data_IF_519257796242
#
_entry.id   IF_519257796242
#
_cell.length_a   1.000
_cell.length_b   1.000
_cell.length_c   1.000
_cell.angle_alpha   90.00
_cell.angle_beta   90.00
_cell.angle_gamma   90.00
#
_symmetry.space_group_name_H-M   'P 1'
#
loop_
_entity.id
_entity.type
_entity.pdbx_description
1 polymer ?
#
# COMPACT_ATOMS: atom_id res chain seq x y z
N UNK A 1 8.30 17.89 -6.56
CA UNK A 1 8.71 19.00 -5.26
C UNK A 1 9.78 19.03 -6.45
N UNK A 2 9.98 19.75 -7.47
CA UNK A 2 11.05 20.46 -7.92
C UNK A 2 11.92 21.66 -7.13
N UNK A 3 12.28 21.74 -6.39
CA UNK A 3 13.46 22.24 -5.50
C UNK A 3 14.61 22.27 -5.73
N UNK A 4 15.13 21.71 -6.72
CA UNK A 4 16.59 21.78 -7.38
C UNK A 4 16.18 21.24 -8.86
N UNK A 5 17.73 21.60 -9.58
CA UNK A 5 17.88 21.57 -10.64
C UNK A 5 17.85 20.23 -11.03
N UNK A 6 18.71 19.26 -9.89
CA UNK A 6 18.60 17.71 -10.07
C UNK A 6 16.67 17.00 -10.49
N UNK A 7 16.28 17.45 -9.85
CA UNK A 7 14.45 16.69 -9.36
C UNK A 7 14.30 17.47 -10.95
N UNK A 8 14.31 18.58 -10.88
CA UNK A 8 14.38 18.83 -12.18
C UNK A 8 14.32 18.24 -13.64
N UNK A 9 15.60 18.33 -13.39
CA UNK A 9 16.23 17.33 -14.77
C UNK A 9 15.63 15.91 -14.87
N UNK A 10 15.43 15.46 -13.66
CA UNK A 10 14.73 13.95 -13.57
C UNK A 10 13.08 14.00 -14.16
N UNK A 11 12.19 15.35 -13.77
CA UNK A 11 11.23 15.41 -14.24
C UNK A 11 11.19 15.68 -15.83
N UNK A 12 11.61 16.51 -16.57
CA UNK A 12 12.40 16.12 -17.35
C UNK A 12 12.78 14.94 -18.51
N UNK A 13 13.15 13.93 -17.85
CA UNK A 13 13.13 12.89 -18.22
C UNK A 13 12.36 11.61 -18.40
N UNK A 14 11.58 12.34 -17.27
CA UNK A 14 10.06 11.53 -16.93
C UNK A 14 9.15 11.73 -18.15
N UNK A 15 9.08 12.54 -18.43
CA UNK A 15 7.99 13.21 -19.38
C UNK A 15 8.34 13.07 -20.97
N UNK A 16 9.41 12.45 -20.90
CA UNK A 16 10.01 12.22 -22.35
C UNK A 16 9.53 10.75 -22.76
N UNK A 17 9.71 9.75 -21.94
CA UNK A 17 9.20 8.10 -22.31
C UNK A 17 7.49 8.14 -22.28
N UNK A 18 6.69 8.90 -21.91
CA UNK A 18 5.21 9.30 -21.42
C UNK A 18 4.60 9.61 -22.79
N UNK A 19 5.07 9.88 -24.03
CA UNK A 19 4.23 10.21 -25.26
C UNK A 19 3.22 10.75 -24.81
N UNK A 20 3.30 11.55 -23.45
CA UNK A 20 2.56 12.66 -22.96
C UNK A 20 2.66 14.09 -23.67
N UNK A 21 1.79 14.72 -24.06
CA UNK A 21 1.94 16.11 -25.05
C UNK A 21 1.58 17.27 -24.01
N UNK A 22 1.58 16.65 -22.21
CA UNK A 22 1.05 17.09 -21.25
C UNK A 22 1.53 17.93 -19.95
N UNK A 23 1.17 18.82 -19.90
CA UNK A 23 1.27 19.47 -18.66
C UNK A 23 1.03 18.73 -17.29
N UNK A 24 1.78 18.25 -16.27
CA UNK A 24 1.31 17.58 -15.22
C UNK A 24 1.40 18.64 -13.91
N UNK A 25 0.45 18.49 -12.97
CA UNK A 25 0.53 19.14 -11.52
C UNK A 25 1.84 18.59 -10.93
N UNK A 26 2.60 19.93 -10.46
CA UNK A 26 3.52 20.06 -9.50
C UNK A 26 3.09 20.24 -8.17
N UNK A 27 3.23 20.25 -6.92
CA UNK A 27 2.90 20.57 -5.67
C UNK A 27 3.09 21.55 -5.13
N UNK A 28 2.98 22.80 -6.02
CA UNK A 28 3.06 24.59 -5.86
C UNK A 28 2.23 25.13 -5.36
N UNK A 29 1.49 25.97 -4.91
CA UNK A 29 0.50 26.77 -4.77
C UNK A 29 0.34 28.03 -4.13
N UNK A 30 -0.56 29.33 -4.29
CA UNK A 30 -0.67 30.30 -3.70
C UNK A 30 -2.13 30.43 -3.07
N UNK A 31 -2.88 29.41 -3.15
CA UNK A 31 -4.33 29.13 -3.26
C UNK A 31 -4.67 29.93 -1.39
N UNK A 32 -3.49 29.98 -0.30
CA UNK A 32 -3.98 30.40 0.84
C UNK A 32 -3.77 32.29 0.98
N UNK A 33 -2.96 32.73 0.07
CA UNK A 33 -2.57 33.86 -0.50
C UNK A 33 -1.69 34.03 -2.04
N UNK A 34 -2.33 35.12 -2.65
CA UNK A 34 -2.21 35.23 -3.90
C UNK A 34 -0.95 35.83 -4.11
N UNK A 35 0.05 35.43 -4.61
CA UNK A 35 1.35 35.64 -4.95
C UNK A 35 2.49 35.27 -4.07
N UNK A 36 1.75 34.25 -2.93
CA UNK A 36 2.64 33.61 -1.86
C UNK A 36 2.59 32.34 -1.73
N UNK A 37 3.63 31.76 -2.93
CA UNK A 37 3.34 30.43 -3.44
C UNK A 37 4.52 29.63 -2.31
N UNK A 38 3.88 28.70 -1.81
CA UNK A 38 4.03 27.50 -0.71
C UNK A 38 4.04 26.19 -1.76
N UNK A 39 4.89 25.01 -0.84
CA UNK A 39 4.51 23.68 -1.41
C UNK A 39 3.44 22.99 -0.30
N UNK A 40 2.92 22.20 -1.42
CA UNK A 40 1.80 21.36 -0.26
C UNK A 40 2.39 20.60 1.02
N UNK A 41 3.44 20.69 1.43
CA UNK A 41 3.78 20.39 3.06
C UNK A 41 4.08 21.48 3.26
N UNK A 42 3.76 22.88 2.86
CA UNK A 42 3.89 23.86 3.97
C UNK A 42 5.34 24.53 3.70
N UNK A 43 6.11 24.02 2.82
CA UNK A 43 7.40 24.81 2.67
C UNK A 43 7.35 26.12 1.74
N UNK A 44 7.90 27.40 1.79
CA UNK A 44 8.23 28.39 0.83
C UNK A 44 8.84 27.94 -0.24
N UNK A 45 8.28 28.28 -1.57
CA UNK A 45 9.15 28.33 -2.89
C UNK A 45 10.62 28.49 -2.68
N UNK A 46 11.16 29.05 -1.96
CA UNK A 46 12.79 28.94 -1.60
C UNK A 46 13.54 30.06 -2.57
N UNK A 47 14.80 29.89 -2.75
CA UNK A 47 15.43 30.78 -3.93
C UNK A 47 15.29 30.47 -5.37
N UNK A 48 14.98 28.98 -5.33
CA UNK A 48 14.84 28.00 -6.75
C UNK A 48 13.55 28.45 -7.71
N UNK A 49 13.44 28.85 -8.50
CA UNK A 49 12.21 29.03 -9.17
C UNK A 49 12.79 28.82 -10.89
N UNK A 50 11.60 28.14 -11.43
CA UNK A 50 11.27 27.85 -12.85
C UNK A 50 10.35 28.49 -13.86
N UNK A 51 9.95 29.57 -12.89
CA UNK A 51 8.55 30.28 -14.00
C UNK A 51 8.62 30.39 -15.54
N UNK A 52 7.96 30.46 -16.19
CA UNK A 52 8.37 30.70 -17.74
C UNK A 52 8.43 32.31 -17.27
N UNK A 53 8.78 32.54 -18.78
CA UNK A 53 8.62 33.77 -19.35
C UNK A 53 7.14 34.88 -19.27
N UNK A 54 6.49 35.68 -18.34
CA UNK A 54 5.41 36.18 -17.97
C UNK A 54 4.97 35.42 -16.90
N UNK A 55 5.20 34.39 -16.20
CA UNK A 55 4.61 33.51 -15.00
C UNK A 55 5.10 33.91 -13.70
N UNK A 56 4.52 33.63 -12.82
CA UNK A 56 2.78 33.50 -12.31
C UNK A 56 2.45 34.92 -12.90
N UNK A 57 1.50 34.24 -14.14
CA UNK A 57 0.66 35.44 -14.37
C UNK A 57 -0.93 35.78 -13.29
N UNK A 58 -1.30 34.77 -12.39
CA UNK A 58 -2.98 34.88 -12.50
C UNK A 58 -3.81 35.19 -13.35
N UNK A 59 -4.05 34.32 -14.53
CA UNK A 59 -5.10 34.61 -15.47
C UNK A 59 -6.29 34.44 -14.97
N UNK A 60 -7.07 35.82 -14.97
CA UNK A 60 -8.56 36.04 -15.13
C UNK A 60 -8.53 35.76 -13.10
N UNK A 61 -8.03 36.44 -12.39
CA UNK A 61 -7.31 35.81 -10.87
C UNK A 61 -8.38 34.78 -10.62
N UNK A 62 -7.89 33.50 -11.24
CA UNK A 62 -8.11 32.25 -10.67
C UNK A 62 -7.32 31.24 -11.07
N UNK A 63 -5.83 31.01 -11.15
CA UNK A 63 -4.59 30.59 -11.28
C UNK A 63 -3.90 30.57 -9.97
N UNK A 64 -4.07 29.31 -9.19
CA UNK A 64 -3.57 28.95 -7.79
C UNK A 64 -3.03 27.59 -7.53
N UNK A 65 -2.65 26.88 -8.50
CA UNK A 65 -2.31 25.28 -8.82
C UNK A 65 -1.20 25.68 -10.04
N UNK A 66 0.24 24.64 -9.84
CA UNK A 66 1.54 24.91 -10.79
C UNK A 66 1.46 23.89 -11.71
N UNK A 67 1.18 24.01 -12.90
CA UNK A 67 1.74 22.97 -13.75
C UNK A 67 3.35 23.01 -14.20
N UNK A 68 3.53 22.09 -14.74
CA UNK A 68 5.03 22.06 -15.85
C UNK A 68 4.26 22.29 -17.57
N UNK A 69 5.25 22.58 -18.10
CA UNK A 69 4.80 23.36 -19.73
C UNK A 69 6.22 22.44 -20.51
N UNK A 70 5.62 21.57 -21.52
CA UNK A 70 7.08 20.90 -22.43
C UNK A 70 6.60 21.19 -23.83
N UNK A 71 7.43 21.33 -24.56
CA UNK A 71 8.53 20.43 -24.61
C UNK A 71 9.27 21.72 -24.94
N UNK A 72 9.14 23.15 -24.29
CA UNK A 72 10.19 24.34 -24.61
C UNK A 72 9.45 25.75 -24.73
N UNK A 73 10.25 26.26 -23.52
CA UNK A 73 11.01 25.69 -22.45
C UNK A 73 10.34 25.42 -21.36
N UNK A 74 10.59 24.32 -20.95
CA UNK A 74 10.57 23.25 -19.78
C UNK A 74 10.26 24.60 -18.73
N UNK A 75 9.20 24.73 -18.15
CA UNK A 75 8.70 25.87 -16.84
C UNK A 75 7.65 25.57 -16.09
N UNK A 76 6.96 26.68 -15.59
CA UNK A 76 6.23 26.86 -14.74
C UNK A 76 4.89 27.68 -14.90
N UNK A 77 3.80 27.38 -14.74
CA UNK A 77 2.67 28.21 -14.82
C UNK A 77 1.87 27.85 -13.87
N UNK A 78 1.45 29.40 -13.22
CA UNK A 78 0.23 29.30 -12.46
C UNK A 78 -1.16 28.67 -13.23
N UNK A 79 -2.20 28.04 -12.96
CA UNK A 79 -3.39 27.42 -13.19
C UNK A 79 -4.62 27.04 -12.58
N UNK A 80 -5.33 26.81 -13.29
CA UNK A 80 -6.62 27.05 -12.75
C UNK A 80 -6.56 25.72 -12.17
N UNK A 81 -6.82 25.67 -10.42
CA UNK A 81 -6.92 23.97 -10.44
C UNK A 81 -7.83 23.02 -10.58
N UNK A 82 -9.13 23.68 -11.48
CA UNK A 82 -9.75 23.02 -11.73
C UNK A 82 -9.60 22.22 -13.41
N UNK A 83 -8.52 22.67 -13.67
CA UNK A 83 -8.20 21.71 -14.78
C UNK A 83 -8.14 20.34 -14.45
N UNK A 84 -7.97 19.06 -15.60
CA UNK A 84 -7.94 18.08 -15.37
C UNK A 84 -6.59 17.45 -15.82
N UNK A 85 -5.36 17.58 -15.08
CA UNK A 85 -4.09 16.95 -15.61
C UNK A 85 -3.43 16.30 -14.98
N UNK A 86 -2.57 15.34 -15.79
CA UNK A 86 -1.85 14.08 -14.98
C UNK A 86 -0.65 14.85 -13.94
N UNK A 87 -0.24 13.75 -12.59
CA UNK A 87 0.19 15.23 -11.66
C UNK A 87 1.73 13.96 -11.39
N UNK A 88 2.89 14.35 -11.02
CA UNK A 88 4.20 13.61 -10.47
C UNK A 88 3.66 13.38 -8.61
N UNK A 89 4.09 12.49 -7.99
CA UNK A 89 4.35 12.12 -6.65
C UNK A 89 5.65 11.95 -6.18
N UNK A 90 6.24 12.88 -5.53
CA UNK A 90 6.69 12.94 -5.38
C UNK A 90 7.69 11.69 -3.53
N UNK A 91 7.93 10.94 -3.35
CA UNK A 91 7.99 10.23 -2.15
C UNK A 91 9.64 10.35 -1.92
N UNK A 92 9.79 10.80 -0.89
CA UNK A 92 11.02 11.45 -0.08
C UNK A 92 11.52 10.03 0.66
N UNK A 93 12.20 9.33 -0.59
CA UNK A 93 13.07 8.02 0.10
C UNK A 93 14.68 8.53 0.58
N UNK A 94 14.62 8.64 1.60
CA UNK A 94 15.75 9.39 3.03
C UNK A 94 15.60 9.53 4.24
N UNK A 95 16.77 8.71 4.90
CA UNK A 95 16.43 8.46 6.44
C UNK A 95 15.13 9.04 7.14
N UNK A 96 14.23 7.97 7.06
CA UNK A 96 13.04 8.51 8.32
C UNK A 96 13.40 8.87 9.56
N UNK A 97 14.93 7.96 9.91
CA UNK A 97 15.66 8.77 11.20
C UNK A 97 15.79 9.95 11.58
N UNK A 98 15.90 10.89 10.21
CA UNK A 98 16.39 12.76 10.17
C UNK A 98 14.90 13.29 10.72
N UNK A 99 13.41 12.33 9.95
CA UNK A 99 12.48 13.04 10.59
C UNK A 99 12.23 12.79 11.93
N UNK A 100 12.87 12.29 12.46
CA UNK A 100 12.32 11.72 13.94
C UNK A 100 11.85 10.18 14.01
N UNK A 101 11.33 9.20 12.96
CA UNK A 101 10.98 7.78 12.92
C UNK A 101 12.04 7.05 13.41
N UNK A 102 11.76 6.27 14.37
CA UNK A 102 12.48 5.04 14.81
C UNK A 102 12.47 4.02 13.88
N UNK A 103 13.56 3.09 13.59
CA UNK A 103 13.36 1.74 12.81
C UNK A 103 13.28 0.48 13.94
N UNK A 104 11.98 0.04 13.69
CA UNK A 104 11.61 -1.16 14.26
C UNK A 104 11.54 -2.37 13.33
N UNK A 105 11.46 -3.67 13.43
CA UNK A 105 11.31 -4.34 12.84
C UNK A 105 11.48 -4.23 11.27
N UNK A 106 12.10 -3.36 10.09
CA UNK A 106 12.48 -3.13 8.97
C UNK A 106 10.76 -2.19 9.09
N UNK A 107 10.53 -1.73 9.97
CA UNK A 107 9.45 -0.44 9.76
C UNK A 107 10.15 0.37 10.99
N UNK A 108 9.65 1.60 10.06
CA UNK A 108 9.75 2.83 10.89
C UNK A 108 8.83 3.97 11.59
N UNK A 109 8.58 4.12 12.69
CA UNK A 109 8.14 4.63 13.55
C UNK A 109 8.23 6.07 13.92
N UNK A 110 6.61 6.87 13.97
CA UNK A 110 6.98 8.16 14.70
C UNK A 110 5.49 8.39 15.31
N UNK A 111 5.56 8.71 16.74
CA UNK A 111 4.35 8.86 17.47
C UNK A 111 4.42 10.33 17.34
N UNK A 112 3.37 10.87 17.52
CA UNK A 112 2.53 12.32 17.52
C UNK A 112 1.24 12.77 18.88
N UNK A 113 1.89 13.29 19.91
CA UNK A 113 0.78 13.64 20.72
C UNK A 113 -0.30 14.25 20.99
N UNK A 114 0.33 15.31 19.70
CA UNK A 114 -1.55 16.42 19.28
C UNK A 114 -2.37 15.75 18.93
N UNK A 115 -3.69 15.60 19.67
CA UNK A 115 -4.54 14.87 19.36
C UNK A 115 -5.44 15.67 18.26
N UNK A 116 -5.54 14.48 17.10
CA UNK A 116 -6.53 14.95 15.59
C UNK A 116 -7.46 13.79 15.28
N UNK A 117 -8.54 14.51 14.76
CA UNK A 117 -9.53 13.17 14.36
C UNK A 117 -8.93 12.28 13.17
N UNK A 118 -9.23 11.10 12.80
CA UNK A 118 -8.73 10.01 11.99
C UNK A 118 -8.36 10.94 10.99
N UNK A 119 -9.41 11.38 10.03
CA UNK A 119 -8.63 11.53 8.74
C UNK A 119 -7.60 13.00 8.98
N UNK A 120 -7.49 14.20 10.17
CA UNK A 120 -6.51 14.37 10.53
C UNK A 120 -5.25 13.91 10.48
N UNK A 121 -5.13 12.90 11.38
CA UNK A 121 -4.29 12.19 11.63
C UNK A 121 -3.30 11.24 10.50
N UNK A 122 -4.54 10.65 9.73
CA UNK A 122 -3.91 10.29 8.32
C UNK A 122 -2.94 11.25 7.40
N UNK A 123 -3.73 12.54 7.72
CA UNK A 123 -3.36 13.37 6.61
C UNK A 123 -1.73 14.21 7.09
N UNK A 124 -1.77 14.20 8.41
CA UNK A 124 -0.16 14.32 8.85
C UNK A 124 0.69 13.26 7.87
N UNK A 125 0.23 11.70 8.29
CA UNK A 125 1.31 10.41 8.18
C UNK A 125 1.62 10.59 6.58
N UNK A 126 0.79 11.08 5.86
CA UNK A 126 0.87 11.22 4.31
C UNK A 126 1.78 12.63 4.21
N UNK A 127 1.67 13.52 4.87
CA UNK A 127 2.91 14.18 4.76
C UNK A 127 4.40 13.93 4.39
N UNK A 128 4.14 12.91 5.35
CA UNK A 128 5.87 12.52 5.31
C UNK A 128 6.27 10.97 4.62
N UNK A 129 5.16 10.56 3.89
CA UNK A 129 4.66 9.64 3.00
C UNK A 129 5.04 8.38 3.94
N UNK A 130 4.32 8.48 4.62
CA UNK A 130 3.67 7.72 5.98
C UNK A 130 1.92 6.79 6.24
N UNK A 131 1.62 5.92 6.35
CA UNK A 131 0.53 5.93 7.14
C UNK A 131 0.09 5.65 8.29
N UNK A 132 -1.03 5.72 8.47
CA UNK A 132 -1.27 5.59 10.78
C UNK A 132 -0.85 4.12 10.44
N UNK A 133 -0.24 3.67 11.80
CA UNK A 133 0.04 2.18 12.46
C UNK A 133 -1.08 0.91 11.84
N UNK A 134 -0.96 -0.08 11.11
CA UNK A 134 -1.24 -1.15 10.47
C UNK A 134 -1.01 -2.53 10.92
N UNK A 135 -1.47 -2.45 12.44
CA UNK A 135 -1.01 -3.53 13.35
C UNK A 135 -1.54 -5.02 12.66
N UNK A 136 -0.97 -5.78 11.91
CA UNK A 136 -1.34 -6.93 11.03
C UNK A 136 -0.88 -8.35 11.51
N UNK A 137 0.24 -8.22 12.52
CA UNK A 137 0.12 -9.03 13.14
C UNK A 137 0.44 -9.22 14.75
N UNK A 138 0.33 -10.00 15.35
CA UNK A 138 0.71 -9.50 16.68
C UNK A 138 1.79 -9.16 17.03
N UNK A 139 3.26 -9.60 16.08
CA UNK A 139 4.85 -8.67 16.49
C UNK A 139 4.04 -7.21 16.47
N UNK A 140 3.82 -6.93 15.13
CA UNK A 140 3.78 -5.25 14.81
C UNK A 140 2.74 -4.81 16.51
N UNK A 141 1.68 -5.61 16.45
CA UNK A 141 0.59 -4.76 17.52
C UNK A 141 1.68 -4.99 19.17
N UNK A 142 2.46 -5.55 19.05
CA UNK A 142 3.42 -5.83 20.15
C UNK A 142 4.33 -4.66 20.37
N UNK A 143 4.78 -4.44 18.64
CA UNK A 143 5.59 -2.98 18.53
C UNK A 143 4.96 -2.17 19.21
N UNK A 144 3.60 -1.28 18.68
CA UNK A 144 2.74 -0.60 19.04
C UNK A 144 2.46 -0.28 20.26
N UNK A 145 2.42 -1.17 21.41
CA UNK A 145 2.42 -1.35 23.03
C UNK A 145 3.73 -0.75 23.24
N UNK A 146 5.41 -0.79 22.83
CA UNK A 146 6.19 -0.88 23.15
C UNK A 146 6.08 1.43 23.17
N UNK A 147 5.84 1.70 21.85
CA UNK A 147 5.54 3.16 21.95
C UNK A 147 4.36 3.63 22.34
N UNK A 148 3.25 2.55 23.14
CA UNK A 148 2.47 3.46 23.93
C UNK A 148 2.58 4.66 24.74
N UNK A 149 3.93 4.12 25.75
CA UNK A 149 4.72 5.19 26.52
C UNK A 149 5.36 6.53 26.24
N UNK A 150 5.40 7.03 24.95
CA UNK A 150 5.94 7.52 24.34
C UNK A 150 5.09 8.66 23.49
N UNK A 151 3.98 7.86 23.60
CA UNK A 151 2.19 8.36 22.50
C UNK A 151 1.86 9.77 23.36
N UNK A 152 1.17 9.10 24.79
CA UNK A 152 0.56 10.00 25.47
C UNK A 152 0.13 9.51 26.99
N UNK A 153 -0.03 10.03 28.19
CA UNK A 153 -0.42 9.52 29.31
C UNK A 153 -2.21 9.22 28.87
N UNK A 154 -2.51 9.49 27.84
CA UNK A 154 -4.34 9.17 27.91
C UNK A 154 -4.43 7.84 27.46
N UNK A 155 -3.77 6.67 27.17
CA UNK A 155 -3.81 5.77 26.98
C UNK A 155 -4.17 4.96 25.47
N UNK A 156 -4.26 5.81 24.74
CA UNK A 156 -5.45 5.54 23.00
C UNK A 156 -4.72 6.07 22.24
N UNK A 157 -4.38 5.88 21.46
CA UNK A 157 -3.74 6.46 19.79
C UNK A 157 -4.58 5.85 18.45
N UNK A 158 -5.01 6.44 17.41
CA UNK A 158 -5.03 5.61 15.87
C UNK A 158 -4.66 4.75 15.43
N UNK A 159 -4.84 3.96 14.97
CA UNK A 159 -4.38 2.82 13.71
C UNK A 159 -5.17 2.90 12.74
N UNK A 160 -4.59 2.30 11.13
CA UNK A 160 -5.45 2.75 10.05
C UNK A 160 -6.42 1.80 9.81
N UNK A 161 -7.25 1.37 10.68
CA UNK A 161 -8.29 0.55 10.81
C UNK A 161 -9.06 0.95 10.64
N UNK A 162 -10.50 0.78 9.76
CA UNK A 162 -11.43 1.52 9.81
C UNK A 162 -12.43 0.78 8.32
N UNK A 163 -14.37 0.93 9.01
CA UNK A 163 -15.33 0.34 8.38
C UNK A 163 -16.21 1.94 7.83
N UNK A 164 -15.71 2.61 7.15
CA UNK A 164 -16.33 3.88 7.17
C UNK A 164 -17.00 3.93 5.54
N UNK A 165 -16.51 2.34 4.89
CA UNK A 165 -17.31 2.26 3.47
C UNK A 165 -17.95 1.62 3.60
N UNK A 166 -18.52 -0.04 4.53
CA UNK A 166 -19.54 -0.48 5.35
C UNK A 166 -19.49 -1.31 6.31
N UNK A 167 -20.53 -1.34 7.45
CA UNK A 167 -20.53 -1.17 8.13
C UNK A 167 -19.88 -2.83 8.81
N UNK A 168 -19.27 -3.03 9.71
CA UNK A 168 -18.24 -4.29 10.03
C UNK A 168 -17.62 -5.12 9.18
N UNK A 169 -17.32 -4.56 7.81
CA UNK A 169 -16.15 -4.84 6.74
C UNK A 169 -15.24 -3.71 7.17
N UNK A 170 -14.19 -3.87 8.32
CA UNK A 170 -12.97 -3.33 8.22
C UNK A 170 -11.91 -3.45 7.01
N UNK A 171 -11.62 -2.64 7.16
CA UNK A 171 -10.20 -2.65 5.93
C UNK A 171 -9.41 -1.47 6.65
N UNK A 172 -8.21 -1.50 6.20
CA UNK A 172 -7.00 -0.62 6.31
C UNK A 172 -7.02 0.29 5.69
N UNK A 173 -6.13 1.23 5.78
CA UNK A 173 -6.21 2.69 5.35
C UNK A 173 -5.28 2.34 3.66
N UNK A 174 -4.49 1.12 3.24
CA UNK A 174 -3.98 0.97 2.21
C UNK A 174 -5.31 -0.19 1.27
N UNK A 175 -6.49 -0.21 1.48
CA UNK A 175 -7.65 -1.05 1.17
C UNK A 175 -7.39 -2.68 1.10
N UNK A 176 -6.44 -2.89 2.11
CA UNK A 176 -6.39 -4.14 2.32
C UNK A 176 -7.52 -4.34 3.54
N UNK A 177 -8.58 -5.63 3.18
CA UNK A 177 -9.45 -6.30 4.59
C UNK A 177 -8.74 -6.43 5.73
N UNK A 178 -9.33 -6.44 6.60
CA UNK A 178 -9.19 -7.48 8.11
C UNK A 178 -9.41 -8.58 8.00
N UNK A 179 -7.26 -9.07 8.07
CA UNK A 179 -7.59 -10.85 7.67
C UNK A 179 -8.33 -11.15 9.45
N UNK A 180 -7.88 -12.82 9.42
CA UNK A 180 -7.97 -13.48 10.61
C UNK A 180 -7.33 -12.96 11.77
N UNK A 181 -6.72 -12.56 11.88
CA UNK A 181 -5.50 -11.49 12.87
C UNK A 181 -6.56 -10.50 13.20
N UNK A 182 -6.88 -9.89 14.74
CA UNK A 182 -7.08 -8.71 14.84
C UNK A 182 -6.62 -9.02 16.75
N UNK A 183 -6.52 -8.01 17.06
CA UNK A 183 -6.74 -7.36 18.68
C UNK A 183 -7.58 -6.85 19.22
N UNK A 184 -8.68 -6.55 18.58
CA UNK A 184 -10.18 -6.27 18.93
C UNK A 184 -10.38 -6.36 20.81
N UNK A 185 -10.71 -5.86 21.55
CA UNK A 185 -10.72 -6.27 23.15
C UNK A 185 -12.50 -6.90 23.10
N UNK A 186 -12.24 -7.67 24.97
CA UNK A 186 -13.39 -8.41 24.22
C UNK A 186 -14.65 -7.69 24.39
N UNK A 187 -15.53 -8.02 23.36
CA UNK A 187 -17.19 -6.70 23.52
C UNK A 187 -16.96 -6.01 21.96
N UNK A 188 -15.76 -5.81 21.33
CA UNK A 188 -15.18 -4.93 20.24
C UNK A 188 -14.93 -5.80 19.19
N UNK A 189 -15.39 -5.03 17.94
CA UNK A 189 -15.78 -3.41 17.59
C UNK A 189 -17.27 -4.39 18.09
N UNK A 190 -18.03 -3.04 18.58
CA UNK A 190 -19.37 -3.11 18.95
C UNK A 190 -20.57 -1.93 18.47
N UNK A 191 -19.72 -1.04 17.40
CA UNK A 191 -20.26 0.01 16.75
C UNK A 191 -21.37 0.92 17.72
N UNK A 192 -20.75 1.84 18.87
CA UNK A 192 -21.37 2.41 19.78
C UNK A 192 -22.25 3.93 19.16
N UNK A 193 -23.98 3.41 19.21
CA UNK A 193 -24.75 4.40 18.84
C UNK A 193 -24.70 4.54 17.05
N UNK A 194 -23.90 3.68 16.68
CA UNK A 194 -23.93 3.62 14.99
C UNK A 194 -23.35 4.52 14.02
N UNK A 195 -21.96 4.53 14.65
CA UNK A 195 -21.00 5.79 14.36
C UNK A 195 -19.63 5.86 14.33
N UNK A 196 -19.37 4.77 15.12
CA UNK A 196 -17.49 3.98 15.61
C UNK A 196 -16.92 3.29 14.73
N UNK A 197 -17.13 4.21 13.00
CA UNK A 197 -16.17 3.73 11.77
C UNK A 197 -14.69 3.60 11.83
N UNK A 198 -13.99 4.09 12.96
CA UNK A 198 -12.63 3.99 13.57
C UNK A 198 -11.92 3.54 14.69
N UNK A 199 -10.79 2.76 14.09
CA UNK A 199 -10.07 2.01 15.21
C UNK A 199 -9.24 2.87 16.27
N UNK A 200 -9.03 3.05 17.41
CA UNK A 200 -8.12 3.50 18.07
C UNK A 200 -7.36 1.90 18.58
N UNK A 201 -5.97 1.95 19.43
CA UNK A 201 -5.37 0.72 19.89
C UNK A 201 -5.20 1.72 21.50
N UNK A 202 -5.12 0.60 22.01
CA UNK A 202 -5.23 1.42 23.86
C UNK A 202 -5.03 0.42 25.05
N UNK A 203 -4.56 0.45 25.59
CA UNK A 203 -4.36 -0.13 27.34
C UNK A 203 -5.51 -0.03 27.83
N UNK A 204 -5.76 -1.20 27.83
CA UNK A 204 -7.55 -1.33 29.52
C UNK A 204 -6.64 -1.66 30.65
N UNK A 205 -6.31 -0.81 31.41
CA UNK A 205 -5.47 -0.45 32.96
C UNK A 205 -6.05 -1.80 33.65
N UNK A 206 -7.06 -1.84 33.38
CA UNK A 206 -7.85 -2.78 34.53
C UNK A 206 -7.85 -4.14 34.70
N UNK A 207 -7.62 -4.05 33.36
CA UNK A 207 -7.17 -5.90 32.49
C UNK A 207 -5.70 -5.83 32.35
N UNK A 208 -4.67 -5.11 32.05
CA UNK A 208 -3.40 -5.36 31.79
C UNK A 208 -3.28 -5.42 29.85
N UNK A 209 -4.61 -5.20 29.41
CA UNK A 209 -4.73 -5.77 27.83
C UNK A 209 -3.94 -4.57 27.42
N UNK A 210 -3.55 -4.86 26.01
CA UNK A 210 -3.54 -4.31 24.93
C UNK A 210 -4.17 -4.38 23.59
N UNK A 211 -5.03 -3.85 22.43
CA UNK A 211 -5.97 -4.37 21.79
C UNK A 211 -6.61 -3.09 21.41
N UNK A 212 -7.28 -3.14 20.37
CA UNK A 212 -8.32 -2.00 19.78
C UNK A 212 -9.67 -2.07 20.49
N UNK A 213 -10.62 -0.89 19.62
CA UNK A 213 -11.79 -0.35 20.33
C UNK A 213 -11.67 0.39 18.92
N UNK A 214 -13.28 0.56 18.30
CA UNK A 214 -13.93 1.08 17.35
C UNK A 214 -14.13 2.53 17.98
N UNK A 215 -14.44 3.77 17.63
CA UNK A 215 -14.81 4.97 18.51
C UNK A 215 -14.88 5.58 17.14
N UNK A 216 -16.04 6.72 17.08
CA UNK A 216 -16.17 7.92 16.10
C UNK A 216 -14.69 8.71 15.40
N UNK A 217 -14.73 8.38 13.93
CA UNK A 217 -13.77 8.77 13.25
C UNK A 217 -13.42 10.65 13.82
N UNK A 218 -14.34 11.21 14.31
CA UNK A 218 -14.33 12.33 14.68
C UNK A 218 -13.49 12.98 16.45
N UNK A 219 -13.37 11.47 16.98
CA UNK A 219 -12.65 12.22 18.22
C UNK A 219 -11.42 12.55 18.04
N UNK A 220 -10.89 12.91 19.26
CA UNK A 220 -9.18 13.82 19.06
C UNK A 220 -8.58 13.25 19.52
N UNK A 221 -7.63 11.99 18.99
CA UNK A 221 -6.83 11.29 19.69
C UNK A 221 -5.25 11.78 19.11
N UNK A 222 -4.00 11.18 19.61
CA UNK A 222 -2.73 11.04 19.51
C UNK A 222 -2.80 9.67 18.46
N UNK A 223 -2.07 10.23 17.49
CA UNK A 223 -1.79 8.85 16.89
C UNK A 223 -0.08 8.42 16.29
N UNK A 224 0.01 7.13 15.52
CA UNK A 224 1.53 6.84 15.58
C UNK A 224 1.70 6.57 13.82
N UNK A 225 1.99 7.45 13.00
CA UNK A 225 2.64 7.43 11.56
C UNK A 225 3.45 5.89 11.56
N UNK A 226 3.43 5.48 10.51
CA UNK A 226 4.52 4.05 10.00
C UNK A 226 4.84 4.64 8.50
N UNK A 227 5.97 4.23 8.31
CA UNK A 227 6.85 4.18 7.30
C UNK A 227 7.04 2.74 7.01
N UNK A 228 6.16 2.06 5.60
CA UNK A 228 7.12 1.12 4.47
C UNK A 228 8.31 1.63 4.26
N UNK A 229 9.33 1.16 4.43
CA UNK A 229 10.48 1.40 3.36
C UNK A 229 10.87 1.04 1.80
N UNK A 230 9.64 0.92 0.87
CA UNK A 230 9.57 0.24 0.30
C UNK A 230 9.06 -0.95 0.52
N UNK A 231 9.31 -1.95 -0.12
CA UNK A 231 8.98 -3.51 0.30
C UNK A 231 10.11 -4.08 1.74
N UNK A 232 8.52 -4.81 2.07
CA UNK A 232 9.23 -5.28 4.12
C UNK A 232 10.17 -5.89 3.64
N UNK A 233 10.95 -6.53 4.90
CA UNK A 233 12.42 -7.16 4.73
C UNK A 233 11.74 -8.29 4.69
N UNK A 234 13.31 -8.69 3.52
CA UNK A 234 12.92 -9.69 2.66
C UNK A 234 11.96 -10.56 1.83
N UNK A 235 11.45 -9.16 1.43
CA UNK A 235 10.61 -9.25 -0.03
C UNK A 235 11.50 -8.67 -0.85
N UNK A 236 10.84 -8.94 -2.44
CA UNK A 236 12.27 -8.55 -3.02
C UNK A 236 10.80 -7.51 -4.32
N UNK A 237 11.37 -6.49 -4.27
CA UNK A 237 10.77 -5.31 -5.37
C UNK A 237 10.54 -6.10 -6.32
N UNK A 238 9.22 -6.19 -7.52
CA UNK A 238 9.26 -6.31 -9.07
C UNK A 238 7.91 -5.23 -8.89
N UNK A 239 8.42 -4.63 -10.52
CA UNK A 239 7.24 -4.00 -10.67
C UNK A 239 5.84 -3.19 -10.23
N UNK A 240 6.46 -2.70 -9.37
CA UNK A 240 5.43 -1.60 -8.34
C UNK A 240 4.85 -2.84 -7.27
N UNK A 241 5.40 -3.89 -7.22
CA UNK A 241 4.61 -5.00 -5.86
C UNK A 241 5.64 -5.23 -5.43
N UNK A 242 5.94 -6.45 -4.31
CA UNK A 242 6.84 -7.06 -3.33
C UNK A 242 6.26 -8.16 -3.11
N UNK A 243 7.26 -9.27 -3.10
CA UNK A 243 7.59 -10.29 -3.43
C UNK A 243 8.31 -11.59 -1.86
N UNK A 244 7.66 -12.23 -2.00
CA UNK A 244 8.83 -13.36 -0.76
C UNK A 244 7.64 -14.85 -1.29
N UNK A 245 8.96 -15.65 -1.69
CA UNK A 245 8.76 -17.03 -1.22
C UNK A 245 9.36 -17.61 0.06
N UNK A 246 7.98 -18.52 0.73
CA UNK A 246 8.28 -19.09 2.05
C UNK A 246 8.44 -20.42 2.01
N UNK A 247 8.40 -20.81 2.51
CA UNK A 247 9.62 -22.07 2.88
C UNK A 247 8.32 -23.59 3.54
N UNK A 248 7.31 -23.00 4.18
CA UNK A 248 6.64 -23.92 4.89
C UNK A 248 5.79 -24.43 3.76
N UNK A 249 5.80 -25.98 4.31
CA UNK A 249 4.46 -26.77 3.15
C UNK A 249 3.34 -26.50 3.44
N UNK A 250 1.83 -25.87 2.64
CA UNK A 250 0.74 -25.78 3.79
C UNK A 250 -0.24 -25.81 2.23
N UNK A 251 -1.32 -25.98 2.78
CA UNK A 251 -2.53 -25.71 1.50
C UNK A 251 -2.34 -24.57 1.24
N UNK A 252 -3.30 -24.88 0.25
CA UNK A 252 -3.87 -23.46 -0.66
C UNK A 252 -4.08 -22.19 0.59
N UNK A 253 -5.72 -22.25 1.37
CA UNK A 253 -6.10 -21.92 2.24
C UNK A 253 -5.37 -21.23 3.53
N UNK A 254 -4.35 -21.82 3.88
CA UNK A 254 -2.97 -22.07 5.09
C UNK A 254 -2.52 -20.70 4.11
N UNK A 255 -1.83 -20.88 3.20
CA UNK A 255 -0.78 -20.16 2.10
C UNK A 255 -1.73 -18.50 2.27
N UNK A 256 -2.79 -18.27 1.38
CA UNK A 256 -3.68 -16.81 1.58
C UNK A 256 -3.75 -16.42 2.84
N UNK A 257 -3.70 -17.14 4.03
CA UNK A 257 -4.19 -16.76 5.49
C UNK A 257 -2.82 -15.82 5.94
N UNK A 258 -1.75 -16.85 5.94
CA UNK A 258 -0.60 -15.59 5.80
C UNK A 258 0.07 -14.97 4.87
N UNK A 259 -0.21 -14.87 3.96
CA UNK A 259 -0.02 -13.73 2.93
C UNK A 259 -0.92 -12.59 3.31
N UNK A 260 -2.43 -12.73 3.87
CA UNK A 260 -3.19 -11.53 4.32
C UNK A 260 -2.50 -11.08 5.77
N UNK A 261 -2.12 -12.14 6.69
CA UNK A 261 -1.62 -11.90 7.83
C UNK A 261 -0.07 -11.00 7.65
N UNK A 262 0.13 -11.13 6.33
CA UNK A 262 1.81 -10.06 6.15
C UNK A 262 1.24 -8.75 5.28
N UNK A 263 -0.18 -8.70 5.35
CA UNK A 263 -0.27 -7.15 4.78
C UNK A 263 -0.40 -7.56 3.29
N UNK A 264 -0.60 -8.72 2.64
CA UNK A 264 -0.77 -8.70 1.52
C UNK A 264 -1.71 -10.47 0.84
N UNK A 265 -1.13 -10.71 -0.82
CA UNK A 265 -2.22 -11.44 -1.26
C UNK A 265 -0.78 -12.74 -1.79
N UNK A 266 -1.66 -14.19 -2.56
CA UNK A 266 -1.03 -14.80 -2.65
C UNK A 266 -0.47 -14.48 -3.78
N UNK A 267 0.66 -14.17 -4.51
CA UNK A 267 1.29 -13.78 -5.59
C UNK A 267 0.50 -13.87 -6.88
N UNK A 268 0.49 -13.58 -7.77
CA UNK A 268 -0.60 -13.12 -9.12
C UNK A 268 0.21 -12.88 -10.36
N UNK A 269 1.10 -13.96 -11.00
CA UNK A 269 1.26 -13.79 -12.63
C UNK A 269 0.20 -13.27 -13.38
N UNK A 270 -0.22 -12.22 -13.51
CA UNK A 270 -0.98 -11.95 -14.79
C UNK A 270 -0.22 -11.48 -16.17
N UNK A 271 0.87 -11.45 -15.71
CA UNK A 271 1.59 -11.23 -17.50
C UNK A 271 2.78 -12.47 -17.24
N UNK A 272 3.01 -12.15 -18.17
CA UNK A 272 4.18 -13.21 -18.99
C UNK A 272 5.92 -12.44 -18.13
N UNK A 273 5.89 -11.67 -18.17
CA UNK A 273 6.96 -10.40 -17.36
C UNK A 273 7.16 -10.86 -15.52
N UNK A 274 5.76 -11.04 -15.09
CA UNK A 274 5.58 -11.07 -13.69
C UNK A 274 5.83 -12.89 -13.49
N UNK A 275 5.33 -13.73 -14.10
CA UNK A 275 5.64 -14.73 -13.96
C UNK A 275 7.20 -15.22 -14.37
N UNK A 276 8.07 -15.03 -14.99
CA UNK A 276 9.19 -15.29 -15.15
C UNK A 276 9.88 -14.68 -13.56
N UNK A 277 9.75 -13.69 -13.60
CA UNK A 277 10.35 -13.11 -11.87
C UNK A 277 9.96 -14.19 -10.95
N UNK A 278 8.43 -14.45 -11.25
CA UNK A 278 8.39 -15.23 -9.89
C UNK A 278 8.66 -16.64 -9.82
N UNK A 279 8.76 -17.05 -11.35
CA UNK A 279 9.41 -18.73 -11.37
C UNK A 279 11.05 -18.31 -11.15
N UNK A 280 11.67 -17.31 -11.74
CA UNK A 280 13.20 -16.90 -10.48
C UNK A 280 13.27 -16.95 -9.51
N UNK A 281 12.10 -16.54 -8.51
CA UNK A 281 12.28 -16.45 -6.73
C UNK A 281 11.89 -17.61 -6.72
N UNK A 282 10.97 -18.78 -7.06
CA UNK A 282 10.77 -19.64 -6.59
C UNK A 282 11.79 -20.90 -6.66
N UNK A 283 12.41 -20.69 -7.66
CA UNK A 283 13.68 -21.71 -8.39
C UNK A 283 14.65 -21.02 -6.99
N UNK A 284 14.96 -20.05 -6.75
CA UNK A 284 16.28 -19.46 -6.04
C UNK A 284 15.68 -19.95 -4.48
N UNK A 285 14.35 -19.74 -4.04
CA UNK A 285 13.90 -20.17 -2.87
C UNK A 285 14.00 -21.94 -2.76
N UNK A 286 13.15 -22.12 -3.82
CA UNK A 286 14.16 -24.23 -3.91
C UNK A 286 13.20 -24.53 -5.25
N UNK A 287 14.22 -24.99 -5.90
CA UNK A 287 13.67 -24.76 -7.85
C UNK A 287 13.22 -26.27 -7.73
N UNK A 288 12.83 -27.29 -6.55
CA UNK A 288 12.44 -28.68 -6.36
C UNK A 288 10.85 -29.00 -6.21
N UNK A 289 10.38 -27.73 -5.62
CA UNK A 289 9.32 -28.05 -4.72
C UNK A 289 8.13 -27.34 -5.46
N UNK A 290 6.95 -27.79 -4.90
CA UNK A 290 5.69 -26.50 -5.96
C UNK A 290 5.24 -25.82 -4.83
N UNK A 291 4.89 -24.44 -5.76
CA UNK A 291 5.13 -23.53 -4.96
C UNK A 291 3.11 -22.68 -5.28
N UNK A 292 2.36 -22.20 -4.31
CA UNK A 292 0.97 -21.79 -4.21
C UNK A 292 1.25 -20.37 -4.69
N UNK A 293 0.18 -19.55 -5.99
CA UNK A 293 0.27 -18.54 -5.94
C UNK A 293 -1.27 -17.87 -6.10
N UNK A 294 -1.85 -17.08 -6.30
CA UNK A 294 -3.04 -16.35 -6.20
C UNK A 294 -4.15 -16.93 -7.42
N UNK A 295 -4.44 -18.08 -7.68
CA UNK A 295 -5.32 -18.41 -8.52
C UNK A 295 -6.12 -19.75 -8.40
N UNK A 296 -7.62 -19.14 -8.73
CA UNK A 296 -8.28 -20.73 -8.18
C UNK A 296 -9.70 -20.43 -8.57
N UNK A 297 -10.50 -21.39 -8.88
CA UNK A 297 -12.14 -21.42 -9.23
C UNK A 297 -12.76 -22.11 -8.28
N UNK A 298 -12.58 -22.91 -7.21
CA UNK A 298 -12.84 -23.38 -6.11
C UNK A 298 -14.32 -22.47 -6.10
N UNK A 299 -14.93 -21.41 -6.25
CA UNK A 299 -16.07 -20.97 -5.83
C UNK A 299 -17.06 -21.57 -7.45
N UNK A 300 -16.57 -21.62 -8.13
CA UNK A 300 -17.16 -22.00 -9.83
C UNK A 300 -16.18 -22.15 -10.38
N UNK A 301 -16.31 -23.59 -10.93
CA UNK A 301 -15.68 -24.64 -11.68
C UNK A 301 -15.68 -24.44 -12.88
N UNK A 302 -13.97 -23.97 -13.12
CA UNK A 302 -14.16 -23.50 -14.81
C UNK A 302 -13.73 -21.99 -14.81
N UNK A 303 -14.06 -21.21 -13.86
CA UNK A 303 -14.08 -19.51 -13.28
C UNK A 303 -13.27 -19.49 -12.40
N UNK A 304 -11.72 -19.30 -12.95
CA UNK A 304 -9.87 -19.12 -12.65
C UNK A 304 -10.68 -17.40 -11.75
N UNK A 305 -10.29 -17.24 -10.86
CA UNK A 305 -10.06 -16.17 -10.16
C UNK A 305 -8.92 -15.65 -9.17
N UNK A 306 -8.65 -15.09 -9.57
CA UNK A 306 -7.18 -14.23 -8.90
C UNK A 306 -7.77 -13.63 -7.59
N UNK A 307 -6.72 -13.55 -6.75
CA UNK A 307 -7.06 -13.62 -4.96
C UNK A 307 -7.14 -11.52 -5.17
N UNK A 308 -7.04 -11.31 -5.89
CA UNK A 308 -7.84 -9.37 -6.14
C UNK A 308 -9.23 -9.26 -6.66
N UNK A 309 -9.90 -10.50 -7.05
CA UNK A 309 -10.93 -11.09 -7.77
C UNK A 309 -11.22 -10.81 -8.62
N UNK A 310 -10.68 -10.39 -9.52
CA UNK A 310 -10.15 -10.43 -11.36
C UNK A 310 -10.49 -11.82 -11.68
N UNK A 311 -10.85 -12.12 -12.82
CA UNK A 311 -11.10 -13.32 -13.95
C UNK A 311 -10.67 -13.45 -14.84
N UNK A 312 -9.58 -14.63 -14.57
CA UNK A 312 -8.72 -14.97 -15.81
C UNK A 312 -9.46 -15.63 -16.80
N UNK A 313 -9.89 -14.84 -17.89
CA UNK A 313 -11.07 -15.17 -19.48
C UNK A 313 -10.22 -16.48 -19.91
N UNK A 314 -10.67 -17.27 -20.66
CA UNK A 314 -9.96 -18.33 -21.95
C UNK A 314 -9.66 -17.36 -22.79
N UNK A 315 -10.21 -16.33 -23.11
CA UNK A 315 -9.40 -15.76 -24.31
C UNK A 315 -8.24 -14.84 -23.24
N UNK A 316 -7.90 -14.93 -22.30
CA UNK A 316 -6.62 -13.83 -21.89
C UNK A 316 -5.50 -14.36 -22.76
N UNK A 317 -4.83 -12.88 -23.26
CA UNK A 317 -3.44 -13.00 -24.37
C UNK A 317 -2.61 -14.19 -23.40
N UNK A 318 -2.89 -14.08 -21.88
CA UNK A 318 -1.42 -15.30 -21.46
C UNK A 318 -1.57 -16.37 -19.96
N UNK A 319 -1.60 -17.24 -19.93
CA UNK A 319 -1.36 -18.43 -18.81
C UNK A 319 -0.18 -19.38 -19.39
N UNK A 320 0.09 -19.55 -17.97
CA UNK A 320 1.39 -20.38 -18.21
C UNK A 320 0.94 -21.72 -17.65
N UNK A 321 -0.28 -22.24 -17.38
CA UNK A 321 -1.16 -23.32 -17.99
C UNK A 321 0.07 -25.01 -18.45
N UNK A 322 0.21 -26.08 -18.14
CA UNK A 322 0.93 -27.04 -18.64
C UNK A 322 -0.02 -27.48 -19.56
N UNK A 323 0.59 -28.21 -20.88
CA UNK A 323 -0.36 -28.93 -21.96
C UNK A 323 -1.31 -29.97 -21.26
N UNK A 324 -2.35 -29.84 -21.16
CA UNK A 324 -3.41 -30.62 -20.45
C UNK A 324 -4.17 -30.52 -18.99
N UNK A 325 -3.42 -29.36 -18.70
CA UNK A 325 -3.77 -28.36 -17.60
C UNK A 325 -4.87 -26.64 -18.03
N UNK A 326 -5.32 -26.42 -17.29
CA UNK A 326 -6.60 -27.06 -15.77
C UNK A 326 -6.84 -28.32 -16.48
N UNK A 327 -6.52 -29.88 -15.21
CA UNK A 327 -7.39 -30.93 -16.07
C UNK A 327 -8.51 -31.41 -14.97
N UNK A 328 -8.80 -30.90 -13.80
CA UNK A 328 -10.17 -30.84 -12.69
C UNK A 328 -9.81 -32.38 -12.47
N UNK A 329 -8.48 -33.06 -12.30
CA UNK A 329 -8.63 -34.49 -11.77
C UNK A 329 -9.75 -34.92 -10.55
N UNK A 330 -11.00 -35.78 -10.92
CA UNK A 330 -11.63 -36.05 -9.97
C UNK A 330 -12.81 -34.64 -9.66
N UNK A 331 -12.57 -33.93 -10.40
CA UNK A 331 -14.01 -32.61 -9.73
C UNK A 331 -13.56 -32.07 -8.95
N UNK A 332 -12.22 -31.89 -8.45
CA UNK A 332 -11.98 -31.32 -7.37
C UNK A 332 -10.43 -30.31 -7.08
N UNK A 333 -9.63 -30.26 -8.55
CA UNK A 333 -8.71 -29.63 -8.14
C UNK A 333 -8.59 -28.21 -8.75
N UNK A 334 -8.70 -27.29 -7.52
CA UNK A 334 -9.82 -26.38 -7.91
C UNK A 334 -8.36 -25.02 -7.24
N UNK A 335 -7.10 -25.04 -7.20
CA UNK A 335 -6.15 -24.21 -6.70
C UNK A 335 -5.07 -24.54 -7.65
N UNK A 336 -4.15 -23.57 -7.71
CA UNK A 336 -3.18 -23.56 -9.22
C UNK A 336 -2.05 -23.43 -8.76
N UNK A 337 -0.94 -23.96 -8.87
CA UNK A 337 0.61 -24.01 -8.32
C UNK A 337 1.43 -23.86 -9.22
N UNK A 338 2.41 -23.71 -9.05
CA UNK A 338 3.80 -23.57 -9.79
C UNK A 338 4.22 -25.58 -9.61
N UNK A 339 5.01 -25.76 -11.00
CA UNK A 339 5.25 -26.85 -10.76
C UNK A 339 6.80 -26.85 -10.42
N UNK A 340 7.76 -28.10 -10.03
CA UNK A 340 8.56 -28.09 -9.98
C UNK A 340 9.84 -27.56 -11.45
N UNK A 341 11.09 -27.23 -11.24
CA UNK A 341 11.74 -26.47 -12.77
C UNK A 341 11.94 -27.76 -13.62
N UNK A 342 12.18 -28.80 -13.01
CA UNK A 342 12.35 -29.98 -14.41
C UNK A 342 11.27 -29.59 -15.18
N UNK A 343 9.49 -29.89 -14.87
CA UNK A 343 8.71 -29.39 -15.39
C UNK A 343 7.57 -28.39 -15.17
N UNK A 344 8.31 -27.53 -15.93
CA UNK A 344 7.49 -26.13 -15.64
C UNK A 344 6.59 -25.70 -15.80
N UNK A 345 5.54 -24.81 -15.63
CA UNK A 345 4.20 -24.42 -15.83
C UNK A 345 3.34 -24.53 -14.46
N UNK A 346 2.01 -24.11 -14.57
CA UNK A 346 0.72 -24.18 -13.40
C UNK A 346 0.52 -25.60 -14.28
N UNK A 347 -0.32 -25.80 -12.42
CA UNK A 347 -0.78 -27.13 -12.36
C UNK A 347 -2.21 -26.94 -11.42
N UNK A 348 -3.32 -27.39 -11.65
CA UNK A 348 -4.12 -27.31 -10.47
C UNK A 348 -4.48 -28.82 -9.91
N UNK A 349 -4.96 -28.32 -8.23
CA UNK A 349 -4.73 -29.23 -7.56
C UNK A 349 -5.49 -28.96 -6.19
N UNK A 350 -6.26 -30.25 -5.99
CA UNK A 350 -7.25 -29.83 -4.46
C UNK A 350 -6.12 -29.03 -3.13
N UNK A 351 -7.22 -28.00 -3.53
CA UNK A 351 -7.02 -26.50 -2.05
C UNK A 351 -6.21 -26.87 -0.97
N UNK A 352 -7.01 -28.11 -0.57
CA UNK A 352 -6.65 -28.86 1.05
C UNK A 352 -5.36 -29.38 0.86
N UNK A 353 -4.47 -29.98 0.17
CA UNK A 353 -3.32 -30.30 -0.08
C UNK A 353 -2.42 -29.69 0.67
N UNK A 354 -1.57 -30.20 1.64
CA UNK A 354 -0.41 -29.54 2.15
C UNK A 354 0.49 -30.08 1.45
N UNK A 355 0.61 -29.67 0.04
CA UNK A 355 1.79 -30.23 -0.97
C UNK A 355 2.88 -28.94 -1.14
N UNK A 356 2.48 -27.42 -0.75
CA UNK A 356 3.46 -26.42 -1.49
C UNK A 356 3.90 -25.60 -1.11
N UNK A 357 4.90 -24.89 -0.79
CA UNK A 357 5.42 -23.66 -0.74
C UNK A 357 4.21 -22.40 -1.61
N UNK A 358 4.97 -21.38 -0.78
CA UNK A 358 4.35 -20.20 -1.68
C UNK A 358 4.40 -18.86 -1.61
N UNK A 359 4.53 -18.22 -2.63
CA UNK A 359 4.48 -16.80 -2.49
C UNK A 359 3.58 -15.71 -2.56
N UNK A 360 4.10 -14.65 -1.27
CA UNK A 360 3.32 -13.79 -1.07
C UNK A 360 3.83 -12.43 -2.27
N UNK A 361 2.71 -11.69 -2.05
CA UNK A 361 2.50 -10.37 -3.03
C UNK A 361 2.10 -9.07 -1.93
N UNK A 362 2.68 -8.28 -1.92
CA UNK A 362 1.88 -6.99 -1.44
C UNK A 362 2.15 -5.60 -2.25
N UNK A 363 1.43 -4.48 -2.43
CA UNK A 363 1.81 -3.53 -2.68
C UNK A 363 2.80 -3.16 -2.67
N UNK A 364 4.19 -2.39 -3.37
CA UNK A 364 4.69 -1.16 -3.11
C UNK A 364 4.17 0.06 -2.57
N UNK A 365 4.53 0.71 -1.64
CA UNK A 365 4.37 1.59 -0.97
C UNK A 365 5.15 2.96 -0.78
#
# INVERSE_FOLDING_TARGET
>A
MPRDKGINKLLTALSKPMDTSGAFWIGLHDQRKEGQFEWIDGDSIGEYNLWNPGEPNNANSGEHCVQTVYPDPFGWNDASCQQSLPFICQIVTGAFNEKGYEKLHGMYYKAFDEPKSFIGAAAICRLDGATLAMPRDKETNDILNTFFQSVSESGAFWIGLHDQQEEGQFEWLDGYSLAEYNAWHPGEPNNSLGEEDCAQAMLLYTVGTFGWNDISCHQALPFICQIHPGCPDGFTKFSGACFKAYHPIVSYHQARQFCAMKGGLLAMPKDKTTDDFLLQLKNKADRWHYFWFGLSDENSEGQWVWEDGEILYQDTPWSDWREGEPNNRYGDEDCAHYSPQAWPGWNDILCSRKVAKFICQTKEY
#
